data_IF_021259608872
#
_entry.id   IF_021259608872
#
_cell.length_a   1.000
_cell.length_b   1.000
_cell.length_c   1.000
_cell.angle_alpha   90.00
_cell.angle_beta   90.00
_cell.angle_gamma   90.00
#
_symmetry.space_group_name_H-M   'P 1'
#
loop_
_entity.id
_entity.type
_entity.pdbx_description
1 polymer ?
#
# COMPACT_ATOMS: atom_id res chain seq x y z
N UNK A 1 25.66 -10.17 -21.06
CA UNK A 1 25.14 -9.99 -22.79
C UNK A 1 25.69 -8.94 -23.50
N UNK A 2 26.43 -8.33 -24.45
CA UNK A 2 26.88 -7.55 -24.67
C UNK A 2 26.09 -7.36 -26.02
N UNK A 3 25.02 -6.27 -25.11
CA UNK A 3 23.81 -5.35 -26.11
C UNK A 3 24.18 -5.02 -27.73
N UNK A 4 25.50 -5.12 -28.38
CA UNK A 4 25.67 -4.45 -29.28
C UNK A 4 24.85 -4.21 -30.57
N UNK A 5 23.99 -5.22 -30.40
CA UNK A 5 23.14 -4.72 -32.19
C UNK A 5 21.18 -4.19 -31.89
N UNK A 6 21.28 -3.60 -30.66
CA UNK A 6 20.11 -3.15 -29.89
C UNK A 6 19.85 -1.53 -29.89
N UNK A 7 21.05 -1.04 -30.42
CA UNK A 7 21.06 1.05 -30.15
C UNK A 7 21.12 1.22 -31.15
N UNK A 8 19.98 2.23 -31.37
CA UNK A 8 19.39 2.62 -32.58
C UNK A 8 19.19 4.18 -32.36
N UNK A 9 19.96 4.78 -33.59
CA UNK A 9 20.25 6.36 -33.01
C UNK A 9 18.96 7.26 -33.39
N UNK A 10 18.43 6.60 -33.96
CA UNK A 10 17.35 7.44 -34.67
C UNK A 10 16.12 7.13 -33.38
N UNK A 11 16.12 6.08 -32.22
CA UNK A 11 15.46 5.74 -31.52
C UNK A 11 16.17 6.94 -30.06
N UNK A 12 17.54 6.96 -29.83
CA UNK A 12 17.83 7.68 -29.35
C UNK A 12 17.92 9.49 -29.48
N UNK A 13 17.67 9.92 -30.56
CA UNK A 13 17.47 11.37 -30.92
C UNK A 13 15.79 11.24 -30.78
N UNK A 14 15.27 10.09 -30.75
CA UNK A 14 13.30 10.77 -30.43
C UNK A 14 13.33 10.88 -29.10
N UNK A 15 14.49 10.47 -28.31
CA UNK A 15 14.42 10.92 -26.94
C UNK A 15 14.02 9.42 -25.94
N UNK A 16 14.66 8.14 -26.67
CA UNK A 16 14.58 6.58 -25.83
C UNK A 16 15.66 6.49 -25.56
N UNK A 17 15.75 6.08 -24.68
CA UNK A 17 17.82 5.90 -23.95
C UNK A 17 17.61 4.38 -23.62
N UNK A 18 17.93 3.12 -24.78
CA UNK A 18 17.87 1.67 -24.75
C UNK A 18 18.67 1.03 -23.78
N UNK A 19 20.06 1.79 -24.01
CA UNK A 19 20.85 1.67 -22.92
C UNK A 19 20.84 1.99 -21.99
N UNK A 20 20.79 3.00 -21.26
CA UNK A 20 20.06 3.46 -20.06
C UNK A 20 19.00 2.09 -19.22
N UNK A 21 17.70 1.88 -20.15
CA UNK A 21 16.89 0.56 -19.77
C UNK A 21 18.21 -0.75 -19.68
N UNK A 22 18.78 -1.10 -20.40
CA UNK A 22 19.62 -2.48 -19.68
C UNK A 22 20.51 -2.10 -18.69
N UNK A 23 21.13 -0.71 -18.55
CA UNK A 23 21.97 -0.72 -17.44
C UNK A 23 20.93 -0.23 -15.95
N UNK A 24 19.72 0.09 -16.35
CA UNK A 24 18.55 -0.18 -15.04
C UNK A 24 17.86 -1.96 -14.82
N UNK A 25 17.63 -2.29 -15.55
CA UNK A 25 17.76 -3.47 -15.60
C UNK A 25 19.08 -4.40 -14.74
N UNK A 26 20.19 -4.20 -15.32
CA UNK A 26 21.14 -4.73 -14.40
C UNK A 26 21.65 -4.13 -12.90
N UNK A 27 20.78 -3.17 -12.97
CA UNK A 27 21.00 -2.89 -11.06
C UNK A 27 19.55 -3.12 -10.54
N UNK A 28 18.81 -3.23 -11.04
CA UNK A 28 17.78 -4.06 -10.12
C UNK A 28 18.14 -5.53 -9.88
N UNK A 29 18.63 -6.09 -10.53
CA UNK A 29 18.63 -8.11 -10.65
C UNK A 29 19.03 -8.25 -9.06
N UNK A 30 19.71 -7.33 -8.04
CA UNK A 30 19.94 -8.08 -6.98
C UNK A 30 18.74 -7.46 -6.26
N UNK A 31 18.14 -6.92 -6.19
CA UNK A 31 16.15 -6.15 -5.57
C UNK A 31 15.62 -7.61 -5.45
N UNK A 32 15.52 -7.75 -6.93
CA UNK A 32 14.48 -8.60 -7.39
C UNK A 32 14.85 -10.15 -7.24
N UNK A 33 15.98 -10.55 -6.99
CA UNK A 33 16.48 -11.52 -6.24
C UNK A 33 16.12 -11.70 -5.47
N UNK A 34 16.06 -10.60 -4.04
CA UNK A 34 15.74 -11.26 -2.56
C UNK A 34 13.94 -11.13 -2.73
N UNK A 35 13.63 -11.39 -3.55
CA UNK A 35 11.75 -11.80 -3.44
C UNK A 35 11.36 -13.09 -4.09
N UNK A 36 12.30 -13.75 -4.65
CA UNK A 36 11.76 -15.38 -4.95
C UNK A 36 11.77 -16.22 -4.01
N UNK A 37 10.65 -16.92 -4.80
CA UNK A 37 10.44 -17.42 -3.41
C UNK A 37 10.08 -18.95 -4.46
N UNK A 38 9.44 -19.87 -3.75
CA UNK A 38 9.23 -21.27 -4.68
C UNK A 38 8.47 -21.60 -5.80
N UNK A 39 7.64 -20.75 -6.20
CA UNK A 39 6.54 -20.37 -7.30
C UNK A 39 7.43 -19.86 -8.28
N UNK A 40 8.47 -19.20 -8.30
CA UNK A 40 9.23 -18.42 -9.74
C UNK A 40 9.96 -19.95 -10.23
N UNK A 41 9.49 -19.65 -11.39
CA UNK A 41 9.89 -20.15 -12.87
C UNK A 41 11.16 -19.97 -13.60
N UNK A 42 10.85 -18.67 -13.84
CA UNK A 42 12.06 -17.84 -14.82
C UNK A 42 13.01 -16.87 -14.14
N UNK A 43 14.10 -16.61 -14.47
CA UNK A 43 14.36 -15.04 -14.23
C UNK A 43 13.55 -13.90 -14.69
N UNK A 44 13.48 -12.77 -14.09
CA UNK A 44 13.56 -11.66 -14.79
C UNK A 44 14.04 -11.08 -16.02
N UNK A 45 13.22 -10.49 -17.38
CA UNK A 45 13.36 -10.67 -18.66
C UNK A 45 13.27 -11.15 -19.26
N UNK A 46 12.24 -12.04 -19.71
CA UNK A 46 11.08 -12.46 -20.69
C UNK A 46 10.59 -11.91 -21.16
N UNK A 47 9.21 -12.46 -22.20
CA UNK A 47 8.21 -11.69 -22.28
C UNK A 47 6.99 -11.94 -21.62
N UNK A 48 7.30 -13.09 -20.44
CA UNK A 48 6.45 -12.94 -19.12
C UNK A 48 7.07 -13.52 -17.98
N UNK A 49 6.32 -13.00 -16.70
CA UNK A 49 6.71 -14.07 -15.31
C UNK A 49 6.15 -15.08 -15.32
N UNK A 50 6.90 -16.28 -15.29
CA UNK A 50 6.19 -17.60 -15.11
C UNK A 50 6.06 -17.81 -13.58
N UNK A 51 4.61 -17.94 -12.83
CA UNK A 51 4.68 -18.90 -11.26
C UNK A 51 4.02 -20.03 -11.06
N UNK A 52 4.69 -21.02 -10.81
CA UNK A 52 3.65 -22.21 -10.42
C UNK A 52 3.50 -21.64 -9.46
N UNK A 53 1.79 -22.60 -9.29
CA UNK A 53 0.85 -22.50 -8.17
C UNK A 53 1.50 -23.74 -7.48
N UNK A 54 1.14 -22.87 -5.80
CA UNK A 54 1.20 -24.68 -4.69
C UNK A 54 -0.22 -24.61 -4.36
N UNK A 55 -1.46 -25.62 -4.93
CA UNK A 55 -2.39 -25.96 -4.35
C UNK A 55 -2.89 -26.84 -3.52
N UNK A 56 -1.76 -27.35 -3.01
CA UNK A 56 -1.72 -28.61 -1.81
C UNK A 56 -2.48 -27.20 -0.47
N UNK A 57 -3.71 -28.42 -0.37
CA UNK A 57 -4.79 -28.10 1.11
C UNK A 57 -5.58 -27.12 0.66
N UNK A 58 -6.16 -27.27 -0.92
CA UNK A 58 -7.24 -26.28 -1.19
C UNK A 58 -7.57 -27.17 -2.16
N UNK A 59 -9.22 -26.83 -1.91
CA UNK A 59 -10.57 -27.35 -2.66
C UNK A 59 -10.68 -26.61 -3.93
N UNK A 60 -10.81 -25.80 -3.78
CA UNK A 60 -11.79 -24.70 -4.54
C UNK A 60 -10.91 -23.44 -4.67
N UNK A 61 -9.62 -23.63 -5.44
CA UNK A 61 -8.43 -22.13 -5.39
C UNK A 61 -9.20 -21.24 -6.11
N UNK A 62 -8.98 -20.18 -5.51
CA UNK A 62 -9.42 -18.79 -6.35
C UNK A 62 -8.72 -17.46 -6.06
N UNK A 63 -8.31 -16.93 -7.64
CA UNK A 63 -7.07 -16.11 -7.20
C UNK A 63 -7.98 -14.35 -7.20
N UNK A 64 -7.08 -13.68 -6.60
CA UNK A 64 -7.81 -12.20 -6.27
C UNK A 64 -7.02 -11.51 -6.85
N UNK A 65 -7.23 -10.35 -7.79
CA UNK A 65 -6.01 -9.10 -7.74
C UNK A 65 -6.26 -8.45 -7.42
N UNK A 66 -5.08 -7.34 -7.57
CA UNK A 66 -5.64 -5.58 -7.04
C UNK A 66 -4.60 -4.69 -8.05
N UNK A 67 -4.78 -3.68 -8.45
CA UNK A 67 -3.96 -2.23 -9.05
C UNK A 67 -4.24 -1.64 -8.47
N UNK A 68 -3.04 -0.73 -8.43
CA UNK A 68 -3.09 0.51 -7.80
C UNK A 68 -1.78 1.39 -7.51
N UNK A 69 -1.61 2.58 -7.75
CA UNK A 69 -0.49 3.67 -8.09
C UNK A 69 0.30 3.93 -6.34
N UNK A 70 0.99 5.09 -6.45
CA UNK A 70 1.45 5.82 -5.61
C UNK A 70 0.30 7.08 -5.26
N UNK A 71 -0.10 7.82 -6.29
CA UNK A 71 -0.55 8.81 -6.33
C UNK A 71 0.00 9.81 -5.91
N UNK A 72 -0.44 11.05 -6.16
CA UNK A 72 0.40 12.19 -5.82
C UNK A 72 1.63 12.12 -4.91
N UNK A 73 1.66 11.27 -4.24
CA UNK A 73 3.00 11.42 -3.48
C UNK A 73 4.55 10.90 -3.89
N UNK A 74 3.89 10.08 -5.21
CA UNK A 74 5.22 10.56 -6.20
C UNK A 74 5.85 11.86 -6.56
N UNK A 75 5.09 13.12 -6.66
CA UNK A 75 6.24 14.58 -6.21
C UNK A 75 6.59 14.93 -5.20
N UNK A 76 6.36 14.04 -3.98
CA UNK A 76 6.57 14.40 -3.03
C UNK A 76 8.72 13.93 -3.00
N UNK A 77 8.21 12.75 -3.36
CA UNK A 77 9.43 11.50 -3.46
C UNK A 77 10.70 12.37 -4.56
N UNK A 78 9.72 13.08 -5.90
CA UNK A 78 10.72 13.49 -6.79
C UNK A 78 11.28 14.87 -5.98
N UNK A 79 10.31 15.96 -5.33
CA UNK A 79 10.88 16.79 -4.77
C UNK A 79 12.20 17.00 -3.78
N UNK A 80 11.99 15.58 -2.67
CA UNK A 80 13.48 15.44 -1.93
C UNK A 80 14.60 14.54 -2.29
N UNK A 81 14.42 14.05 -4.08
CA UNK A 81 15.01 13.19 -4.98
C UNK A 81 15.57 11.79 -3.74
N UNK A 82 13.96 11.16 -3.19
CA UNK A 82 14.32 9.81 -2.36
C UNK A 82 13.43 9.20 -3.41
N UNK A 83 13.86 8.24 -4.00
CA UNK A 83 13.05 6.93 -4.49
C UNK A 83 12.95 5.73 -4.07
N UNK A 84 13.62 5.14 -2.70
CA UNK A 84 13.39 4.11 -2.67
C UNK A 84 12.35 3.39 -1.97
N UNK A 85 11.39 4.30 -1.49
CA UNK A 85 11.02 4.31 -0.46
C UNK A 85 9.34 3.82 -1.41
N UNK A 86 9.20 4.60 -2.34
CA UNK A 86 7.60 5.28 -3.04
C UNK A 86 7.30 3.50 -3.54
N UNK A 87 8.32 2.40 -3.85
CA UNK A 87 7.59 1.34 -4.13
C UNK A 87 7.21 0.42 -3.42
N UNK A 88 7.88 0.95 -2.14
CA UNK A 88 7.14 0.05 -0.92
C UNK A 88 5.37 0.23 -1.10
N UNK A 89 4.79 1.70 -1.10
CA UNK A 89 3.49 2.06 -1.60
C UNK A 89 2.75 1.56 -2.32
N UNK A 90 3.84 1.79 -3.50
CA UNK A 90 3.01 0.82 -4.76
C UNK A 90 2.63 -0.78 -4.52
N UNK A 91 3.64 -1.58 -3.77
CA UNK A 91 3.30 -2.60 -3.53
C UNK A 91 2.14 -3.13 -2.39
N UNK A 92 2.39 -2.06 -0.95
CA UNK A 92 1.47 -1.94 0.28
C UNK A 92 -0.24 -2.00 -0.71
N UNK A 93 -0.44 -0.75 -0.96
CA UNK A 93 -1.73 -0.27 -1.83
C UNK A 93 -2.44 -1.67 -2.56
N UNK A 94 -1.88 -2.80 -3.34
CA UNK A 94 -2.07 -3.26 -3.92
C UNK A 94 -2.36 -4.60 -3.39
N UNK A 95 -1.85 -4.97 -2.03
CA UNK A 95 -1.44 -6.20 -1.12
C UNK A 95 -2.25 -6.18 -0.05
N UNK A 96 -2.22 -5.19 0.64
CA UNK A 96 -3.35 -4.92 1.66
C UNK A 96 -4.71 -5.06 1.01
N UNK A 97 -5.29 -4.64 -0.29
CA UNK A 97 -6.32 -4.80 -0.89
C UNK A 97 -6.35 -6.45 -1.04
N UNK A 98 -5.96 -7.01 -1.32
CA UNK A 98 -6.02 -8.56 -1.83
C UNK A 98 -6.23 -9.54 -0.24
N UNK A 99 -5.55 -8.85 0.82
CA UNK A 99 -5.52 -9.55 2.05
C UNK A 99 -6.66 -9.27 2.59
N UNK A 100 -7.69 -7.96 2.43
CA UNK A 100 -8.80 -8.31 2.94
C UNK A 100 -9.80 -9.04 2.17
N UNK A 101 -9.21 -9.87 1.52
CA UNK A 101 -10.55 -11.08 1.09
C UNK A 101 -10.21 -12.17 1.62
N UNK A 102 -9.02 -12.49 2.34
CA UNK A 102 -8.15 -13.28 2.74
C UNK A 102 -7.19 -14.15 1.76
N UNK A 103 -6.78 -13.05 0.88
CA UNK A 103 -5.89 -13.97 -0.06
C UNK A 103 -4.37 -14.07 0.26
N UNK A 104 -3.52 -15.06 0.03
CA UNK A 104 -1.95 -14.63 0.23
C UNK A 104 -1.74 -14.14 -1.24
N UNK A 105 -0.99 -12.71 -1.07
CA UNK A 105 -0.16 -12.31 -2.38
C UNK A 105 0.81 -13.64 -2.38
N UNK A 106 0.95 -13.90 -3.73
CA UNK A 106 1.54 -15.10 -4.96
C UNK A 106 3.14 -14.06 -5.66
N UNK A 107 2.41 -13.12 -6.20
CA UNK A 107 3.38 -12.12 -7.26
C UNK A 107 2.98 -10.69 -7.32
N UNK A 108 3.88 -10.10 -7.86
CA UNK A 108 3.53 -8.50 -8.26
C UNK A 108 4.48 -8.00 -9.75
N UNK A 109 4.35 -7.70 -10.34
CA UNK A 109 4.09 -6.65 -11.39
C UNK A 109 4.56 -4.95 -11.07
N UNK A 110 5.23 -4.49 -11.62
CA UNK A 110 5.37 -3.02 -11.54
C UNK A 110 4.76 -2.43 -13.01
N UNK A 111 4.60 -1.12 -13.13
CA UNK A 111 4.76 -0.17 -14.30
C UNK A 111 5.14 1.16 -13.75
N UNK A 112 6.22 2.01 -14.25
CA UNK A 112 7.22 2.72 -13.93
C UNK A 112 7.24 3.24 -15.83
N UNK A 113 6.37 4.96 -15.02
CA UNK A 113 5.88 5.17 -16.11
C UNK A 113 6.89 6.53 -16.33
N UNK A 114 8.15 7.31 -17.14
CA UNK A 114 8.74 8.39 -16.90
C UNK A 114 9.28 9.33 -18.19
N UNK A 115 9.70 10.26 -17.73
CA UNK A 115 10.02 11.24 -18.24
C UNK A 115 11.21 11.18 -19.06
N UNK A 116 12.56 10.60 -18.36
CA UNK A 116 13.22 9.73 -19.04
C UNK A 116 13.49 8.81 -17.91
N UNK A 117 14.41 8.06 -18.55
CA UNK A 117 15.02 6.45 -17.70
C UNK A 117 16.24 7.10 -17.55
N UNK A 118 16.55 7.26 -16.30
CA UNK A 118 18.00 7.71 -15.32
C UNK A 118 18.11 6.28 -14.74
N UNK A 119 19.38 5.62 -15.12
CA UNK A 119 19.03 4.39 -14.36
C UNK A 119 19.08 3.65 -12.53
N UNK A 120 20.27 4.71 -11.76
CA UNK A 120 20.07 4.95 -10.82
C UNK A 120 18.87 5.35 -9.91
N UNK A 121 18.03 5.88 -11.17
CA UNK A 121 16.51 6.57 -9.99
C UNK A 121 15.64 5.73 -10.04
N UNK A 122 15.61 4.69 -11.41
CA UNK A 122 14.88 3.50 -11.67
C UNK A 122 15.11 2.39 -11.00
N UNK A 123 16.18 1.99 -10.40
CA UNK A 123 17.00 0.84 -9.61
C UNK A 123 16.28 1.50 -8.18
N UNK A 124 16.34 2.55 -8.13
CA UNK A 124 15.87 2.82 -6.59
C UNK A 124 14.52 2.89 -6.24
N UNK A 125 13.55 3.08 -7.25
CA UNK A 125 12.43 2.86 -7.30
C UNK A 125 11.64 1.47 -6.81
N UNK A 126 12.06 0.45 -7.80
CA UNK A 126 12.70 -0.91 -7.90
C UNK A 126 13.09 -1.45 -6.81
N UNK A 127 13.32 -0.91 -5.90
CA UNK A 127 14.60 -1.50 -4.44
C UNK A 127 13.19 -1.45 -3.50
N UNK A 128 12.21 -0.35 -3.70
CA UNK A 128 11.29 -0.33 -3.00
C UNK A 128 9.93 -1.07 -3.27
N UNK A 129 10.24 -1.58 -4.61
CA UNK A 129 8.86 -2.69 -5.16
C UNK A 129 9.35 -3.86 -4.30
N UNK A 130 10.93 -3.67 -4.70
CA UNK A 130 11.45 -5.31 -4.14
C UNK A 130 10.90 -5.43 -2.80
N UNK A 131 11.51 -4.84 -1.32
CA UNK A 131 11.15 -4.17 -0.30
C UNK A 131 9.74 -4.91 0.39
N UNK A 132 8.72 -3.78 -0.66
CA UNK A 132 7.50 -4.13 -0.43
C UNK A 132 7.01 -5.78 -0.58
N UNK A 133 7.63 -6.36 -1.75
CA UNK A 133 6.95 -7.71 -2.15
C UNK A 133 7.89 -8.64 -0.67
N UNK A 134 9.20 -8.19 -0.67
CA UNK A 134 9.70 -9.28 0.83
C UNK A 134 8.85 -9.04 1.61
N UNK A 135 8.41 -8.25 2.46
CA UNK A 135 7.26 -7.66 3.49
C UNK A 135 6.25 -8.11 3.37
N UNK A 136 5.77 -8.63 2.16
CA UNK A 136 4.72 -9.39 1.70
C UNK A 136 4.39 -10.63 1.68
N UNK A 137 6.06 -10.92 0.88
CA UNK A 137 5.83 -12.44 0.79
C UNK A 137 5.20 -12.84 -0.52
N UNK A 138 5.71 -11.36 -1.44
CA UNK A 138 5.20 -11.54 -2.68
C UNK A 138 6.66 -11.97 -3.54
N UNK A 139 6.26 -12.67 -4.87
CA UNK A 139 7.59 -12.80 -5.53
C UNK A 139 7.25 -11.00 -6.59
N UNK A 140 8.38 -10.66 -6.75
CA UNK A 140 8.55 -9.68 -8.15
C UNK A 140 9.18 -10.37 -9.58
N UNK A 141 7.81 -10.78 -10.33
CA UNK A 141 8.15 -11.98 -11.43
C UNK A 141 8.43 -11.15 -12.53
N UNK A 142 8.16 -9.56 -12.60
CA UNK A 142 8.57 -9.29 -13.73
C UNK A 142 7.64 -7.59 -13.32
N UNK A 143 8.08 -6.80 -14.59
CA UNK A 143 7.39 -5.13 -14.70
C UNK A 143 8.05 -4.55 -16.22
N UNK A 144 7.76 -3.52 -16.27
CA UNK A 144 7.90 -2.55 -17.28
C UNK A 144 8.43 -0.90 -17.00
N UNK A 145 9.59 -0.58 -17.48
CA UNK A 145 9.26 0.98 -17.75
C UNK A 145 9.68 1.46 -19.13
N UNK A 146 8.95 2.31 -19.44
CA UNK A 146 8.33 3.63 -20.20
C UNK A 146 8.78 4.53 -20.48
N UNK A 147 10.10 5.02 -21.17
CA UNK A 147 10.11 6.35 -21.31
C UNK A 147 8.98 7.14 -22.32
N UNK A 148 8.93 8.35 -21.92
CA UNK A 148 7.65 9.16 -22.34
C UNK A 148 7.86 10.26 -22.74
N UNK A 149 8.98 10.79 -23.54
CA UNK A 149 9.53 12.09 -23.98
C UNK A 149 8.25 12.75 -24.60
N UNK A 150 8.32 13.82 -24.26
CA UNK A 150 7.55 14.76 -24.84
C UNK A 150 6.01 14.92 -24.20
N UNK A 151 5.65 14.15 -23.39
CA UNK A 151 4.55 13.35 -22.30
C UNK A 151 4.68 13.61 -21.11
N UNK A 152 5.79 13.63 -20.84
CA UNK A 152 6.29 13.73 -19.14
C UNK A 152 7.37 14.31 -19.24
N UNK A 153 7.22 15.32 -18.06
CA UNK A 153 8.57 16.10 -17.97
C UNK A 153 9.89 15.22 -17.84
N UNK A 154 10.99 15.43 -17.72
CA UNK A 154 11.88 14.91 -17.83
C UNK A 154 12.54 14.54 -16.36
N UNK A 155 11.98 15.09 -15.29
CA UNK A 155 11.93 14.61 -13.90
C UNK A 155 11.08 13.45 -13.39
N UNK A 156 9.14 13.40 -13.91
CA UNK A 156 8.56 12.96 -13.62
C UNK A 156 8.70 11.72 -13.75
N UNK A 157 7.99 10.95 -12.91
CA UNK A 157 7.81 9.66 -13.32
C UNK A 157 6.29 9.09 -12.80
N UNK A 158 5.79 8.20 -12.99
CA UNK A 158 4.67 7.57 -11.83
C UNK A 158 4.84 6.31 -12.08
N UNK A 159 4.31 5.37 -11.03
CA UNK A 159 4.30 4.02 -10.38
C UNK A 159 3.23 3.52 -9.93
N UNK A 160 2.44 2.38 -10.94
CA UNK A 160 2.01 1.42 -10.20
C UNK A 160 1.95 -0.16 -10.69
N UNK A 161 1.12 -0.41 -9.98
CA UNK A 161 1.67 -2.07 -9.75
C UNK A 161 0.27 -3.13 -9.73
N UNK A 162 0.23 -4.23 -9.86
CA UNK A 162 -0.25 -5.64 -9.84
C UNK A 162 -0.22 -6.65 -9.03
N UNK A 163 -0.76 -6.98 -8.59
CA UNK A 163 -0.84 -8.16 -7.32
C UNK A 163 -1.69 -8.93 -7.55
N UNK A 164 -1.07 -10.79 -7.41
CA UNK A 164 -1.97 -11.61 -7.16
C UNK A 164 -2.03 -12.00 -6.69
N UNK A 165 -2.96 -12.81 -5.54
CA UNK A 165 -2.81 -13.49 -4.60
C UNK A 165 -4.25 -14.64 -5.13
N UNK A 166 -4.05 -15.65 -3.97
CA UNK A 166 -5.05 -17.00 -3.83
C UNK A 166 -5.57 -17.26 -2.58
N UNK A 167 -6.54 -17.65 -2.64
CA UNK A 167 -7.39 -18.37 -1.48
C UNK A 167 -8.06 -19.52 -1.93
N UNK A 168 -9.03 -20.42 -0.94
CA UNK A 168 -9.58 -21.25 -1.02
C UNK A 168 -10.57 -20.50 -1.11
N UNK A 169 -11.78 -20.67 -1.66
CA UNK A 169 -12.96 -20.42 -1.78
C UNK A 169 -13.80 -20.07 -0.47
N UNK A 170 -14.06 -21.40 0.46
CA UNK A 170 -14.45 -21.48 1.59
C UNK A 170 -13.64 -20.44 2.79
N UNK A 171 -12.42 -19.89 2.41
CA UNK A 171 -11.74 -18.95 3.04
C UNK A 171 -11.53 -17.87 2.90
N UNK A 172 -12.25 -17.22 2.18
CA UNK A 172 -13.01 -15.90 1.37
C UNK A 172 -13.32 -15.26 2.49
N UNK A 173 -12.94 -14.24 3.22
CA UNK A 173 -13.58 -13.32 3.68
C UNK A 173 -14.83 -13.01 3.15
N UNK A 174 -16.10 -13.43 4.39
CA UNK A 174 -17.50 -13.74 4.25
C UNK A 174 -18.08 -12.31 5.33
N UNK A 175 -18.78 -11.15 4.79
CA UNK A 175 -19.46 -10.49 5.87
C UNK A 175 -20.78 -11.23 6.37
N UNK A 176 -21.17 -11.84 5.39
CA UNK A 176 -22.30 -12.13 5.86
C UNK A 176 -22.65 -13.21 7.39
N UNK A 177 -21.77 -13.46 8.01
CA UNK A 177 -21.27 -14.17 8.98
C UNK A 177 -21.48 -13.10 10.15
N UNK A 178 -21.16 -11.68 9.58
CA UNK A 178 -21.11 -10.66 10.90
C UNK A 178 -22.09 -10.48 11.66
N UNK A 179 -22.05 -10.03 13.25
CA UNK A 179 -23.66 -9.65 13.81
C UNK A 179 -23.11 -8.61 14.81
N UNK A 180 -24.19 -8.12 15.47
CA UNK A 180 -24.30 -7.02 16.22
C UNK A 180 -23.76 -7.80 17.42
N UNK A 181 -22.50 -7.08 18.22
CA UNK A 181 -21.60 -7.41 19.17
C UNK A 181 -20.60 -7.79 18.67
N UNK A 182 -19.79 -7.81 17.90
CA UNK A 182 -18.73 -8.39 16.91
C UNK A 182 -18.10 -6.66 16.92
N UNK A 183 -16.54 -7.24 17.52
CA UNK A 183 -15.62 -6.29 17.74
C UNK A 183 -14.71 -5.54 16.72
N UNK A 184 -14.81 -4.39 16.17
CA UNK A 184 -13.69 -3.61 15.79
C UNK A 184 -12.25 -3.36 16.13
N UNK A 185 -11.27 -3.68 15.67
CA UNK A 185 -9.78 -4.10 16.09
C UNK A 185 -9.47 -2.97 14.68
N UNK A 186 -8.65 -1.82 15.23
CA UNK A 186 -7.45 -1.13 14.30
C UNK A 186 -6.39 -1.59 14.32
N UNK A 187 -5.45 -1.77 13.25
CA UNK A 187 -4.58 -2.03 13.30
C UNK A 187 -3.49 -0.21 13.33
N UNK A 188 -2.78 0.16 13.81
CA UNK A 188 -1.69 2.01 13.44
C UNK A 188 -1.57 1.62 12.07
N UNK A 189 -1.43 2.49 11.74
CA UNK A 189 -0.95 2.86 10.00
C UNK A 189 0.42 4.01 11.10
N UNK A 190 1.51 3.91 9.72
CA UNK A 190 2.42 4.71 9.98
C UNK A 190 2.99 5.58 9.66
N UNK A 191 1.64 6.27 9.08
CA UNK A 191 1.68 7.94 8.37
C UNK A 191 -0.03 7.71 7.41
N UNK A 192 0.26 8.83 6.54
CA UNK A 192 -0.80 9.17 6.13
C UNK A 192 -1.09 7.87 4.64
N UNK A 193 0.20 7.20 4.73
CA UNK A 193 0.71 5.74 4.15
C UNK A 193 0.43 6.92 2.31
N UNK A 194 -0.39 6.25 1.33
CA UNK A 194 -0.35 6.90 0.05
C UNK A 194 -2.19 7.67 -0.28
N UNK A 195 -2.50 7.90 0.48
CA UNK A 195 -3.63 8.57 0.28
C UNK A 195 -3.89 10.08 0.74
N UNK A 196 -4.91 11.02 -0.11
CA UNK A 196 -4.80 12.26 0.50
C UNK A 196 -3.67 13.28 -0.31
N UNK A 197 -2.91 12.81 -0.64
CA UNK A 197 -1.92 13.27 -0.91
C UNK A 197 -1.92 14.71 -1.91
N UNK A 198 -3.37 14.73 -2.54
CA UNK A 198 -3.33 15.84 -3.40
C UNK A 198 -4.01 17.50 -2.18
N UNK A 199 -4.78 16.62 -1.54
CA UNK A 199 -4.81 17.77 -0.29
C UNK A 199 -3.66 18.13 0.45
N UNK A 200 -2.83 17.74 0.92
CA UNK A 200 -1.15 17.50 1.14
C UNK A 200 -0.40 18.69 0.68
N UNK A 201 -0.23 18.11 -0.80
CA UNK A 201 0.27 19.09 -1.42
C UNK A 201 -0.54 20.60 -1.89
N UNK A 202 -1.63 20.86 -1.59
CA UNK A 202 -2.53 22.09 -1.33
C UNK A 202 -2.10 22.50 0.13
N UNK A 203 -2.26 21.87 1.33
CA UNK A 203 -1.99 22.55 2.43
C UNK A 203 -0.59 22.60 3.06
N UNK A 204 0.74 21.98 2.40
CA UNK A 204 1.73 22.55 1.96
C UNK A 204 2.54 22.65 1.43
N UNK A 205 2.00 23.23 0.24
CA UNK A 205 2.42 24.27 -0.78
C UNK A 205 3.44 23.18 -1.52
N UNK A 206 3.34 22.07 -1.29
CA UNK A 206 4.68 21.22 -1.67
C UNK A 206 4.31 21.29 -3.26
N UNK A 207 4.46 21.75 -4.30
CA UNK A 207 4.32 22.13 -5.57
C UNK A 207 5.31 22.97 -5.94
N UNK A 208 4.98 23.99 -4.95
CA UNK A 208 6.17 25.58 -5.02
C UNK A 208 7.74 25.09 -3.83
N UNK A 209 7.82 23.56 -3.56
CA UNK A 209 8.64 23.81 -2.62
C UNK A 209 9.29 24.16 -1.55
N UNK A 210 7.82 24.59 -0.83
CA UNK A 210 7.95 25.55 0.35
C UNK A 210 8.88 25.17 1.17
N UNK A 211 10.07 25.81 1.52
CA UNK A 211 11.19 25.78 2.72
C UNK A 211 10.50 25.13 3.76
N UNK A 212 9.59 25.10 4.77
CA UNK A 212 8.81 24.91 5.62
C UNK A 212 8.76 23.29 5.70
N UNK A 213 8.66 22.33 4.55
CA UNK A 213 8.54 21.27 4.97
C UNK A 213 9.55 20.52 5.42
N UNK A 214 10.80 21.27 4.93
CA UNK A 214 12.31 20.87 5.78
C UNK A 214 12.69 21.24 6.94
N UNK A 215 11.67 21.99 7.68
CA UNK A 215 12.05 22.26 9.34
C UNK A 215 11.87 21.12 9.93
N UNK A 216 12.71 20.58 10.84
CA UNK A 216 12.14 19.83 11.75
C UNK A 216 11.39 20.18 12.89
N UNK A 217 9.90 19.38 13.08
CA UNK A 217 9.14 19.60 13.84
C UNK A 217 8.95 18.71 15.07
N UNK A 218 8.85 19.15 16.66
CA UNK A 218 8.70 18.56 17.99
C UNK A 218 7.82 17.80 17.69
N UNK A 219 6.77 18.26 17.55
CA UNK A 219 4.78 17.49 17.31
C UNK A 219 5.84 15.89 16.02
N UNK A 220 6.11 16.39 15.21
CA UNK A 220 6.43 14.92 14.55
C UNK A 220 7.88 14.36 15.25
N UNK A 221 8.38 14.22 16.72
CA UNK A 221 9.25 13.61 16.95
C UNK A 221 10.72 14.14 16.45
N UNK A 222 10.87 15.45 16.31
CA UNK A 222 11.86 15.92 15.28
C UNK A 222 12.09 15.47 14.01
N UNK A 223 11.19 15.01 13.25
CA UNK A 223 10.83 14.99 11.74
C UNK A 223 10.44 16.09 11.30
N UNK A 224 10.91 16.27 9.82
CA UNK A 224 10.17 17.29 9.15
C UNK A 224 9.03 16.80 8.70
N UNK A 225 8.18 17.84 8.24
CA UNK A 225 6.81 18.13 7.43
C UNK A 225 7.31 16.89 6.41
N UNK A 226 8.17 17.15 4.92
CA UNK A 226 8.58 16.08 4.30
C UNK A 226 8.89 14.63 4.65
N UNK A 227 9.64 14.39 5.86
CA UNK A 227 9.86 13.21 6.14
C UNK A 227 9.19 12.10 6.42
N UNK A 228 7.86 13.04 7.24
CA UNK A 228 6.91 12.60 8.08
C UNK A 228 5.54 12.21 7.00
N UNK A 229 5.43 12.95 5.92
CA UNK A 229 4.81 12.44 4.66
C UNK A 229 5.15 11.13 3.77
N UNK A 230 6.36 11.20 3.83
CA UNK A 230 7.40 10.44 2.95
C UNK A 230 6.90 8.78 3.74
N UNK A 231 7.21 8.71 4.45
CA UNK A 231 6.66 7.64 5.47
C UNK A 231 5.92 6.62 4.80
N UNK A 232 6.63 5.09 4.36
CA UNK A 232 5.90 4.16 3.47
C UNK A 232 4.77 3.75 3.80
N UNK A 233 3.74 3.17 3.32
CA UNK A 233 2.46 2.19 3.54
C UNK A 233 3.51 1.15 4.43
N UNK A 234 2.15 1.02 5.30
CA UNK A 234 2.32 -0.20 5.81
C UNK A 234 1.84 -1.55 5.53
N UNK A 235 2.97 -2.78 5.30
CA UNK A 235 2.13 -3.55 4.56
C UNK A 235 1.60 -4.89 5.69
N UNK A 236 0.59 -5.29 5.87
CA UNK A 236 -0.38 -6.23 6.98
C UNK A 236 -0.18 -7.46 7.32
N UNK A 237 0.06 -7.83 5.47
CA UNK A 237 -0.16 -9.24 4.81
C UNK A 237 -0.08 -10.57 6.28
N UNK A 238 1.43 -10.32 6.24
CA UNK A 238 2.36 -11.00 7.20
C UNK A 238 1.46 -11.33 8.43
N UNK A 239 0.70 -10.57 9.18
CA UNK A 239 0.06 -10.10 10.66
C UNK A 239 -1.19 -10.70 10.17
N UNK A 240 -2.03 -10.22 8.76
CA UNK A 240 -3.23 -10.99 8.85
C UNK A 240 -3.42 -12.30 8.74
N UNK A 241 -2.46 -12.79 7.75
CA UNK A 241 -2.45 -14.53 7.56
C UNK A 241 -2.36 -14.67 8.74
N UNK A 242 -1.45 -14.39 9.76
CA UNK A 242 -1.29 -15.15 10.96
C UNK A 242 -2.55 -15.23 12.17
N UNK A 243 -3.21 -14.24 11.38
CA UNK A 243 -4.58 -13.98 12.44
C UNK A 243 -5.57 -15.05 12.18
N UNK A 244 -5.57 -14.88 10.24
CA UNK A 244 -6.68 -15.75 9.54
C UNK A 244 -6.56 -16.92 10.28
N UNK A 245 -5.31 -17.80 10.27
CA UNK A 245 -4.98 -19.09 10.95
C UNK A 245 -5.92 -19.83 12.00
N UNK A 246 -6.19 -18.69 13.22
CA UNK A 246 -6.87 -18.95 14.13
C UNK A 246 -8.16 -18.43 14.66
N UNK A 247 -8.54 -17.23 14.29
CA UNK A 247 -8.93 -16.28 14.41
C UNK A 247 -10.65 -16.27 13.05
N UNK A 248 -12.10 -16.11 13.43
CA UNK A 248 -12.79 -16.08 12.89
C UNK A 248 -12.89 -14.61 12.07
N UNK A 249 -12.42 -14.10 11.63
CA UNK A 249 -12.64 -12.54 10.90
C UNK A 249 -13.97 -12.53 10.05
N UNK A 250 -14.39 -11.89 10.49
CA UNK A 250 -15.60 -11.17 9.84
C UNK A 250 -15.86 -10.51 8.51
N UNK A 251 -14.78 -9.56 9.02
CA UNK A 251 -14.13 -8.67 7.98
C UNK A 251 -13.10 -7.66 7.97
N UNK A 252 -12.64 -7.17 7.05
CA UNK A 252 -11.25 -5.96 6.72
C UNK A 252 -11.34 -5.17 5.98
N UNK A 253 -11.23 -3.90 6.34
CA UNK A 253 -11.27 -3.08 5.20
C UNK A 253 -9.42 -2.63 5.31
N UNK A 254 -8.81 -1.76 4.40
CA UNK A 254 -7.85 -0.90 4.22
C UNK A 254 -8.11 0.63 4.51
N UNK A 255 -7.44 1.23 4.85
CA UNK A 255 -8.46 2.51 5.37
C UNK A 255 -7.72 3.35 3.83
N UNK A 256 -7.97 3.44 2.63
CA UNK A 256 -7.06 4.29 1.97
C UNK A 256 -8.17 5.13 1.90
N UNK A 257 -8.30 6.15 0.21
CA UNK A 257 -8.92 7.14 -0.04
C UNK A 257 -10.86 7.30 0.40
N UNK A 258 -11.53 8.35 0.97
CA UNK A 258 -12.23 8.28 0.94
C UNK A 258 -12.61 7.78 2.94
N UNK A 259 -11.48 7.56 3.50
CA UNK A 259 -10.91 7.48 4.90
C UNK A 259 -12.16 6.56 5.35
N UNK A 260 -12.54 6.35 6.99
CA UNK A 260 -13.46 6.20 7.17
C UNK A 260 -14.44 5.70 6.58
N UNK A 261 -15.13 6.51 6.25
CA UNK A 261 -16.49 6.84 5.52
C UNK A 261 -16.77 5.86 4.79
N UNK A 262 -15.86 5.78 3.61
CA UNK A 262 -16.23 5.13 2.24
C UNK A 262 -15.35 3.70 2.64
N UNK A 263 -13.90 3.30 3.50
CA UNK A 263 -14.03 2.29 3.48
C UNK A 263 -14.07 1.32 4.53
N UNK A 264 -14.42 1.19 5.84
CA UNK A 264 -15.25 0.62 6.63
C UNK A 264 -16.32 0.07 6.22
N UNK A 265 -17.30 0.95 5.42
CA UNK A 265 -18.97 0.40 5.36
C UNK A 265 -18.65 -0.88 3.91
N UNK A 266 -17.13 -0.74 3.56
CA UNK A 266 -17.72 -1.95 2.53
C UNK A 266 -17.15 -3.31 3.08
N UNK A 267 -16.99 -3.72 4.09
CA UNK A 267 -16.80 -4.79 5.27
C UNK A 267 -18.03 -5.12 5.57
N UNK A 268 -19.32 -4.18 5.86
CA UNK A 268 -20.37 -4.19 6.84
C UNK A 268 -21.76 -4.31 5.65
N UNK A 269 -22.12 -5.92 6.10
CA UNK A 269 -23.45 -6.09 5.73
C UNK A 269 -24.96 -4.96 5.87
N UNK A 270 -25.67 -4.70 5.03
CA UNK A 270 -26.56 -4.25 5.46
C UNK A 270 -27.51 -4.74 6.76
N UNK A 271 -28.13 -3.73 7.06
CA UNK A 271 -28.56 -3.75 8.79
C UNK A 271 -27.90 -3.62 10.04
N UNK A 272 -26.33 -3.93 9.55
CA UNK A 272 -25.61 -3.50 10.57
C UNK A 272 -24.73 -2.22 10.68
N UNK A 273 -24.30 -1.57 11.36
CA UNK A 273 -23.06 -0.64 11.75
C UNK A 273 -21.63 -0.56 12.42
N UNK A 274 -20.84 -0.14 11.51
CA UNK A 274 -19.77 0.11 12.72
C UNK A 274 -20.04 0.94 13.49
N UNK A 275 -20.25 1.14 14.63
CA UNK A 275 -20.12 1.89 15.90
C UNK A 275 -18.68 2.17 16.03
N UNK A 276 -17.87 3.25 15.96
CA UNK A 276 -16.50 3.64 16.02
C UNK A 276 -16.21 5.23 17.10
N UNK A 277 -15.86 4.47 18.27
CA UNK A 277 -15.50 5.02 19.18
C UNK A 277 -14.35 5.85 19.24
N UNK A 278 -14.82 7.54 18.75
CA UNK A 278 -13.44 8.57 18.59
C UNK A 278 -12.71 8.58 19.41
N UNK A 279 -12.63 8.64 20.34
CA UNK A 279 -11.75 8.69 21.34
C UNK A 279 -11.06 7.50 21.51
N UNK A 280 -11.18 6.22 20.75
CA UNK A 280 -10.65 4.96 21.09
C UNK A 280 -9.26 5.10 19.72
N UNK A 281 -9.37 6.19 18.54
CA UNK A 281 -8.64 6.26 17.37
C UNK A 281 -7.44 6.79 17.88
N UNK A 282 -6.27 6.34 17.82
CA UNK A 282 -4.96 6.89 18.90
C UNK A 282 -4.70 7.93 16.88
N UNK A 283 -5.01 8.93 16.71
CA UNK A 283 -4.91 9.29 16.04
C UNK A 283 -3.00 10.52 16.12
N UNK A 284 -2.30 10.08 14.72
CA UNK A 284 -0.80 10.90 14.73
C UNK A 284 -0.74 12.24 14.62
N UNK A 285 0.06 12.65 15.21
CA UNK A 285 0.39 14.03 14.89
C UNK A 285 0.63 14.56 13.88
N UNK A 286 0.89 14.00 12.67
CA UNK A 286 0.83 14.66 11.41
C UNK A 286 -0.97 15.21 10.73
N UNK A 287 -1.82 14.16 11.31
CA UNK A 287 -3.25 14.63 10.89
C UNK A 287 -3.54 16.07 11.24
N UNK A 288 -2.89 16.41 13.03
CA UNK A 288 -3.33 17.33 13.45
C UNK A 288 -2.60 18.13 12.75
N UNK A 289 -1.45 18.83 12.65
CA UNK A 289 -0.65 19.38 11.59
C UNK A 289 -1.66 19.42 10.30
N UNK A 290 -1.67 18.45 9.66
CA UNK A 290 -2.58 18.59 8.27
C UNK A 290 -3.91 19.79 8.64
N UNK A 291 -4.75 19.31 9.72
CA UNK A 291 -6.09 19.43 10.07
C UNK A 291 -5.93 21.07 10.40
N UNK A 292 -4.87 21.64 11.07
CA UNK A 292 -4.52 23.16 11.88
C UNK A 292 -3.92 24.30 10.32
N UNK A 293 -3.17 23.47 9.45
CA UNK A 293 -2.42 24.08 8.74
C UNK A 293 -3.48 24.68 7.42
N UNK A 294 -4.21 23.50 7.47
CA UNK A 294 -5.39 23.57 6.28
C UNK A 294 -6.42 23.81 6.41
N UNK A 295 -6.89 24.42 7.75
CA UNK A 295 -8.01 24.53 8.47
C UNK A 295 -8.99 23.71 8.25
N UNK A 296 -9.02 22.68 8.18
CA UNK A 296 -9.74 21.30 7.74
C UNK A 296 -10.89 20.53 8.59
N UNK A 297 -12.00 20.52 8.65
CA UNK A 297 -12.95 19.98 9.66
C UNK A 297 -12.57 18.54 9.89
N UNK A 298 -13.08 18.06 11.19
CA UNK A 298 -12.36 16.76 11.70
C UNK A 298 -13.61 15.99 10.73
N UNK A 299 -14.73 15.78 10.13
CA UNK A 299 -15.64 15.21 9.36
C UNK A 299 -15.00 15.12 8.23
N UNK A 300 -14.23 15.95 7.66
CA UNK A 300 -13.41 15.94 6.39
C UNK A 300 -11.91 15.06 6.23
N UNK A 301 -11.56 15.45 7.63
CA UNK A 301 -10.18 14.76 8.00
C UNK A 301 -10.14 13.36 8.15
N UNK A 302 -11.86 12.96 8.44
CA UNK A 302 -11.74 11.69 8.71
C UNK A 302 -12.68 10.33 7.34
N UNK A 303 -13.01 11.57 6.31
CA UNK A 303 -13.37 11.24 5.33
C UNK A 303 -12.20 11.16 4.22
N UNK A 304 -11.15 12.03 4.12
CA UNK A 304 -10.14 11.97 3.27
C UNK A 304 -9.05 10.78 3.86
N UNK A 305 -8.42 10.65 5.32
CA UNK A 305 -7.23 10.12 6.40
C UNK A 305 -7.73 8.98 6.59
N UNK A 306 -6.70 8.20 6.36
CA UNK A 306 -6.78 6.93 7.69
C UNK A 306 -6.65 7.36 9.18
N UNK A 307 -6.44 7.96 9.44
CA UNK A 307 -6.52 9.12 10.99
C UNK A 307 -5.53 8.11 11.86
N UNK A 308 -4.77 7.46 11.13
CA UNK A 308 -3.72 6.53 12.21
C UNK A 308 -4.13 4.98 12.42
N UNK A 309 -4.84 5.02 11.55
CA UNK A 309 -5.77 3.27 11.58
C UNK A 309 -5.75 3.02 9.91
N UNK A 310 -4.49 2.19 9.54
CA UNK A 310 -4.28 1.52 8.83
C UNK A 310 -5.13 0.66 7.65
N UNK A 311 -5.71 -0.10 8.54
CA UNK A 311 -6.73 -1.30 8.47
C UNK A 311 -7.49 -1.53 9.56
N UNK A 312 -8.32 -1.82 9.17
CA UNK A 312 -9.56 -2.24 10.66
C UNK A 312 -10.23 -4.03 9.77
N UNK A 313 -10.12 -4.17 11.43
CA UNK A 313 -11.05 -6.16 11.29
C UNK A 313 -12.03 -6.31 12.16
N UNK A 314 -12.91 -6.71 11.57
CA UNK A 314 -14.20 -7.27 12.12
C UNK A 314 -13.54 -8.72 13.31
N UNK A 315 -14.30 -9.25 14.52
CA UNK A 315 -13.45 -10.33 14.86
C UNK A 315 -14.71 -10.86 15.47
N UNK A 316 -15.19 -11.47 16.09
CA UNK A 316 -16.17 -11.93 17.69
C UNK A 316 -15.64 -11.59 18.96
N UNK A 317 -16.74 -11.11 19.95
CA UNK A 317 -16.05 -10.71 20.67
C UNK A 317 -15.76 -11.52 21.82
N UNK A 318 -15.81 -12.85 21.84
CA UNK A 318 -15.31 -14.14 22.12
C UNK A 318 -13.44 -13.79 21.91
N UNK A 319 -13.40 -13.45 20.69
CA UNK A 319 -12.23 -14.24 20.25
C UNK A 319 -10.81 -12.59 20.12
N UNK A 320 -11.86 -11.37 20.62
CA UNK A 320 -10.77 -10.27 20.59
C UNK A 320 -9.49 -10.23 21.39
N UNK A 321 -9.14 -10.64 22.55
CA UNK A 321 -7.78 -11.01 23.34
C UNK A 321 -6.94 -12.25 22.44
N UNK A 322 -7.52 -13.17 22.27
CA UNK A 322 -6.59 -14.10 21.10
C UNK A 322 -6.25 -12.93 19.79
N UNK A 323 -7.39 -12.35 18.98
CA UNK A 323 -6.84 -11.43 18.05
C UNK A 323 -5.67 -10.43 18.34
N UNK A 324 -5.70 -9.62 19.22
CA UNK A 324 -5.12 -9.01 20.12
C UNK A 324 -3.61 -9.34 20.06
N UNK A 325 -3.60 -10.35 20.82
CA UNK A 325 -2.35 -11.36 21.32
C UNK A 325 -1.34 -11.49 20.02
N UNK A 326 -2.35 -12.47 19.15
CA UNK A 326 -1.72 -12.50 17.66
C UNK A 326 -0.87 -11.63 16.98
N UNK A 327 -1.80 -10.55 16.70
CA UNK A 327 -1.55 -9.28 16.48
C UNK A 327 -0.26 -8.49 16.77
N UNK A 328 -0.45 -8.88 17.97
CA UNK A 328 1.09 -7.96 18.96
C UNK A 328 1.86 -8.81 18.67
N UNK A 329 2.31 -10.10 18.70
CA UNK A 329 3.27 -11.11 18.51
C UNK A 329 3.68 -10.44 17.21
N UNK A 330 2.95 -10.47 15.65
CA UNK A 330 3.51 -10.53 14.80
C UNK A 330 4.12 -8.60 14.84
N UNK A 331 3.99 -7.81 15.42
CA UNK A 331 4.68 -6.56 15.78
C UNK A 331 3.49 -5.37 15.23
N UNK A 332 2.45 -5.45 15.79
CA UNK A 332 1.04 -4.82 14.82
C UNK A 332 1.21 -3.93 16.18
N UNK A 333 0.45 -2.51 16.41
CA UNK A 333 -0.38 -1.90 17.37
C UNK A 333 -1.53 -2.08 17.08
N UNK A 334 -2.10 -2.73 18.05
CA UNK A 334 -3.52 -3.62 17.73
C UNK A 334 -4.05 -3.17 18.38
N UNK A 335 -5.64 -2.47 18.56
CA UNK A 335 -6.49 -1.96 19.93
C UNK A 335 -8.16 -1.52 19.17
N UNK A 336 -8.61 -1.98 20.06
CA UNK A 336 -10.19 -2.17 19.89
C UNK A 336 -10.59 -0.46 19.48
N UNK A 337 -11.17 -0.33 18.57
CA UNK A 337 -11.62 1.18 18.41
C UNK A 337 -13.79 1.25 18.03
N UNK A 338 -14.21 -0.08 18.28
CA UNK A 338 -16.02 -0.12 18.02
C UNK A 338 -16.23 -1.50 18.67
N UNK A 339 -17.53 -1.35 17.86
CA UNK A 339 -18.34 -2.35 17.94
C UNK A 339 -18.90 -2.62 16.84
N UNK A 340 -19.82 -3.57 16.15
CA UNK A 340 -20.78 -4.04 15.65
C UNK A 340 -22.41 -3.70 15.82
N UNK A 341 -23.17 -2.62 15.54
CA UNK A 341 -24.41 -2.56 16.25
C UNK A 341 -25.69 -3.20 15.05
N UNK A 342 -26.61 -3.28 15.22
CA UNK A 342 -28.00 -2.78 14.39
C UNK A 342 -27.95 -1.53 14.18
N UNK A 343 -28.32 -1.15 12.83
CA UNK A 343 -28.38 0.30 12.31
C UNK A 343 -28.77 0.21 10.90
N UNK A 344 -29.09 1.30 10.52
CA UNK A 344 -29.44 1.71 9.21
C UNK A 344 -27.87 2.56 8.22
N UNK A 345 -27.38 3.17 9.02
CA UNK A 345 -26.17 3.70 8.72
C UNK A 345 -24.72 2.19 8.81
N UNK A 346 -24.64 2.23 8.02
CA UNK A 346 -23.24 1.08 8.06
C UNK A 346 -21.86 1.85 8.57
N UNK A 347 -21.83 3.09 9.17
CA UNK A 347 -20.69 3.68 9.96
C UNK A 347 -21.02 5.10 10.90
N UNK A 348 -21.13 4.88 12.12
CA UNK A 348 -21.15 6.04 12.92
C UNK A 348 -19.86 6.27 13.82
N UNK A 349 -19.35 7.40 13.75
CA UNK A 349 -18.35 8.12 14.39
C UNK A 349 -18.72 8.40 15.94
N UNK A 350 -18.68 8.61 17.02
CA UNK A 350 -18.98 8.94 18.35
C UNK A 350 -18.16 9.06 19.29
#
# INVERSE_FOLDING_TARGET
MEHKNSSSASYAAAGVDIVAGYRAVELMKKHVARTRNEGCLDDVGGFGGCFGLNLSGMEEPVLVSGTDGCGTKVKLAILMDKHDTIGIDAVAMCVNDIICCGAKPLFFLDYIACGKNVPEKIAAIVSGVAEGCVQSGAALIGGETAEHPGMMPVEDYDLAGFAVGIVDKKKIIDNTRMAAGDVVIALASTGIHSNGFSLCRKVFDIDNNNPELYIARDELGGKTVAEALLVPTKIYVKSVLALLEKVDVKGISHITGGGFYENIPRSIPDGLCAKIEKAAVKVLPIFDMIAKTGNIPERDMFNTYNMGVGMSIVVPAAQVEEALTILREQGETAYVIGEIVEGEDKIVIC
#
